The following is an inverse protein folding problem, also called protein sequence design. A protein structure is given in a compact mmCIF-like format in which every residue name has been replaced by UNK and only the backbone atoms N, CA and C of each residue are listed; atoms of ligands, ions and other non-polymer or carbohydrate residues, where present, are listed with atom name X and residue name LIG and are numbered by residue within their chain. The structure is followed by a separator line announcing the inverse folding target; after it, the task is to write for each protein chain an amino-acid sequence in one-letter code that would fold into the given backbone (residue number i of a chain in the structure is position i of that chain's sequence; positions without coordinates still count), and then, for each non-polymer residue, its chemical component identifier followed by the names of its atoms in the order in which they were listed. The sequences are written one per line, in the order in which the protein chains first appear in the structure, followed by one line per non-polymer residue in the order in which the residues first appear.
data_IF_521817767491
#
_entry.id   IF_521817767491
#
_cell.length_a   1.000
_cell.length_b   1.000
_cell.length_c   1.000
_cell.angle_alpha   90.00
_cell.angle_beta   90.00
_cell.angle_gamma   90.00
#
_symmetry.space_group_name_H-M   'P 1'
#
loop_
_entity.id
_entity.type
_entity.pdbx_description
1 polymer ?
2 polymer ?
3 non-polymer ?
4 non-polymer ?
5 non-polymer ?
6 water ?
#
# COMPACT_ATOMS: atom_id res chain seq x y z
N UNK A 1 -13.82 -3.47 -19.75
CA UNK A 1 -12.74 -4.10 -20.48
C UNK A 1 -12.99 -5.58 -20.70
N UNK A 2 -11.92 -6.39 -20.70
CA UNK A 2 -12.02 -7.80 -21.03
C UNK A 2 -12.74 -8.61 -19.96
N UNK A 3 -12.97 -8.06 -18.77
CA UNK A 3 -13.76 -8.74 -17.74
C UNK A 3 -15.21 -8.27 -17.72
N UNK A 4 -15.60 -7.40 -18.67
CA UNK A 4 -16.96 -6.87 -18.70
C UNK A 4 -18.07 -7.91 -18.80
N UNK A 5 -17.77 -9.05 -19.44
CA UNK A 5 -18.77 -10.09 -19.61
C UNK A 5 -18.84 -11.10 -18.49
N UNK A 6 -17.94 -11.02 -17.50
CA UNK A 6 -17.97 -12.00 -16.41
C UNK A 6 -18.75 -11.48 -15.22
N UNK A 7 -19.51 -12.36 -14.59
CA UNK A 7 -20.22 -11.99 -13.36
C UNK A 7 -19.29 -11.48 -12.27
N UNK A 8 -19.77 -10.45 -11.55
CA UNK A 8 -19.03 -9.96 -10.39
C UNK A 8 -18.62 -11.11 -9.46
N UNK A 9 -19.57 -12.00 -9.11
CA UNK A 9 -19.26 -13.05 -8.14
C UNK A 9 -18.22 -14.03 -8.69
N UNK A 10 -18.25 -14.30 -9.99
CA UNK A 10 -17.27 -15.18 -10.64
C UNK A 10 -15.91 -14.53 -10.66
N UNK A 11 -15.86 -13.21 -10.85
CA UNK A 11 -14.58 -12.49 -10.78
C UNK A 11 -13.96 -12.60 -9.39
N UNK A 12 -14.77 -12.43 -8.35
CA UNK A 12 -14.29 -12.53 -6.96
C UNK A 12 -13.82 -13.95 -6.65
N UNK A 13 -14.62 -14.95 -7.07
CA UNK A 13 -14.23 -16.34 -6.90
C UNK A 13 -12.88 -16.63 -7.56
N UNK A 14 -12.73 -16.18 -8.83
CA UNK A 14 -11.50 -16.39 -9.56
C UNK A 14 -10.33 -15.62 -8.98
N UNK A 15 -10.58 -14.44 -8.40
CA UNK A 15 -9.49 -13.75 -7.71
C UNK A 15 -8.95 -14.59 -6.55
N UNK A 16 -9.85 -15.23 -5.78
CA UNK A 16 -9.41 -16.05 -4.65
C UNK A 16 -8.66 -17.29 -5.14
N UNK A 17 -9.09 -17.86 -6.27
CA UNK A 17 -8.36 -19.01 -6.86
C UNK A 17 -6.98 -18.59 -7.33
N UNK A 18 -6.92 -17.46 -8.02
CA UNK A 18 -5.64 -16.94 -8.49
C UNK A 18 -4.69 -16.69 -7.33
N UNK A 19 -5.19 -16.12 -6.21
CA UNK A 19 -4.35 -15.97 -5.02
C UNK A 19 -3.77 -17.31 -4.59
N UNK A 20 -4.62 -18.34 -4.52
CA UNK A 20 -4.16 -19.68 -4.10
C UNK A 20 -3.08 -20.22 -5.04
N UNK A 21 -3.21 -19.94 -6.34
CA UNK A 21 -2.27 -20.32 -7.40
C UNK A 21 -1.06 -19.40 -7.52
N UNK A 22 -0.98 -18.35 -6.69
CA UNK A 22 0.09 -17.35 -6.78
C UNK A 22 0.16 -16.73 -8.17
N UNK A 23 -1.01 -16.49 -8.77
CA UNK A 23 -1.15 -15.86 -10.07
C UNK A 23 -1.66 -14.43 -9.86
N UNK A 24 -0.76 -13.57 -9.41
CA UNK A 24 -1.19 -12.26 -8.91
C UNK A 24 -1.58 -11.30 -10.03
N UNK A 25 -0.96 -11.42 -11.22
CA UNK A 25 -1.41 -10.60 -12.34
C UNK A 25 -2.86 -10.92 -12.68
N UNK A 26 -3.21 -12.22 -12.72
CA UNK A 26 -4.60 -12.60 -12.95
C UNK A 26 -5.48 -12.08 -11.82
N UNK A 27 -5.02 -12.24 -10.58
CA UNK A 27 -5.79 -11.79 -9.42
C UNK A 27 -6.11 -10.33 -9.55
N UNK A 28 -5.10 -9.51 -9.91
CA UNK A 28 -5.33 -8.07 -10.07
C UNK A 28 -6.33 -7.78 -11.18
N UNK A 29 -6.20 -8.47 -12.31
CA UNK A 29 -7.11 -8.25 -13.42
C UNK A 29 -8.55 -8.63 -13.05
N UNK A 30 -8.74 -9.73 -12.29
CA UNK A 30 -10.08 -10.11 -11.83
C UNK A 30 -10.64 -9.06 -10.89
N UNK A 31 -9.81 -8.55 -9.94
CA UNK A 31 -10.32 -7.55 -9.02
C UNK A 31 -10.59 -6.20 -9.71
N UNK A 32 -9.76 -5.82 -10.70
CA UNK A 32 -10.06 -4.62 -11.48
C UNK A 32 -11.43 -4.74 -12.15
N UNK A 33 -11.69 -5.91 -12.75
CA UNK A 33 -12.99 -6.16 -13.33
C UNK A 33 -14.12 -6.11 -12.33
N UNK A 34 -13.91 -6.65 -11.11
CA UNK A 34 -14.96 -6.53 -10.08
C UNK A 34 -15.18 -5.08 -9.69
N UNK A 35 -14.11 -4.31 -9.52
CA UNK A 35 -14.30 -2.90 -9.18
C UNK A 35 -15.11 -2.21 -10.25
N UNK A 36 -14.81 -2.51 -11.52
CA UNK A 36 -15.44 -1.82 -12.67
C UNK A 36 -16.91 -2.21 -12.84
N UNK A 37 -17.41 -3.16 -12.06
CA UNK A 37 -18.85 -3.37 -12.00
C UNK A 37 -19.56 -2.21 -11.35
N UNK A 38 -18.85 -1.37 -10.62
CA UNK A 38 -19.46 -0.15 -10.09
C UNK A 38 -20.07 -0.26 -8.70
N UNK A 39 -20.10 -1.44 -8.12
CA UNK A 39 -20.59 -1.59 -6.74
C UNK A 39 -19.44 -1.38 -5.74
N UNK A 40 -19.79 -0.90 -4.53
CA UNK A 40 -18.80 -0.83 -3.46
C UNK A 40 -18.24 -2.24 -3.15
N UNK A 41 -17.04 -2.29 -2.56
CA UNK A 41 -16.40 -3.54 -2.17
C UNK A 41 -16.55 -3.81 -0.68
N UNK A 42 -16.73 -5.09 -0.35
CA UNK A 42 -16.78 -5.51 1.05
C UNK A 42 -15.36 -5.46 1.62
N UNK A 43 -15.21 -5.71 2.94
CA UNK A 43 -13.88 -5.72 3.53
C UNK A 43 -13.00 -6.79 2.88
N UNK A 44 -13.54 -7.99 2.72
CA UNK A 44 -12.77 -9.06 2.09
C UNK A 44 -12.35 -8.68 0.69
N UNK A 45 -13.28 -8.11 -0.09
CA UNK A 45 -12.99 -7.72 -1.48
C UNK A 45 -11.94 -6.61 -1.56
N UNK A 46 -11.99 -5.62 -0.64
CA UNK A 46 -10.94 -4.61 -0.59
C UNK A 46 -9.60 -5.26 -0.36
N UNK A 47 -9.55 -6.19 0.59
CA UNK A 47 -8.28 -6.88 0.84
C UNK A 47 -7.80 -7.66 -0.38
N UNK A 48 -8.70 -8.31 -1.14
CA UNK A 48 -8.28 -9.02 -2.36
C UNK A 48 -7.70 -8.05 -3.37
N UNK A 49 -8.34 -6.88 -3.51
CA UNK A 49 -7.82 -5.86 -4.43
C UNK A 49 -6.41 -5.45 -4.05
N UNK A 50 -6.22 -5.11 -2.78
CA UNK A 50 -4.93 -4.62 -2.31
C UNK A 50 -3.85 -5.68 -2.40
N UNK A 51 -4.13 -6.90 -1.90
CA UNK A 51 -3.13 -7.97 -1.97
C UNK A 51 -2.71 -8.21 -3.42
N UNK A 52 -3.67 -8.20 -4.35
CA UNK A 52 -3.34 -8.49 -5.76
C UNK A 52 -2.35 -7.48 -6.31
N UNK A 53 -2.71 -6.20 -6.25
CA UNK A 53 -1.84 -5.18 -6.78
C UNK A 53 -0.55 -5.02 -5.97
N UNK A 54 -0.58 -5.30 -4.65
CA UNK A 54 0.66 -5.20 -3.89
C UNK A 54 1.68 -6.22 -4.38
N UNK A 55 1.20 -7.43 -4.70
CA UNK A 55 2.10 -8.46 -5.22
C UNK A 55 2.64 -8.09 -6.60
N UNK A 56 1.79 -7.54 -7.47
CA UNK A 56 2.22 -7.17 -8.83
C UNK A 56 3.24 -6.04 -8.75
N UNK A 57 2.92 -4.96 -8.02
CA UNK A 57 3.84 -3.84 -7.96
C UNK A 57 5.11 -4.24 -7.21
N UNK A 58 5.00 -5.19 -6.26
CA UNK A 58 6.19 -5.60 -5.52
C UNK A 58 7.23 -6.25 -6.41
N UNK A 59 6.79 -7.14 -7.31
CA UNK A 59 7.73 -7.71 -8.27
C UNK A 59 8.39 -6.65 -9.14
N UNK A 60 7.60 -5.65 -9.53
CA UNK A 60 8.13 -4.58 -10.36
C UNK A 60 9.14 -3.74 -9.60
N UNK A 61 8.83 -3.40 -8.34
CA UNK A 61 9.72 -2.59 -7.53
C UNK A 61 11.06 -3.29 -7.34
N UNK A 62 11.01 -4.59 -7.06
CA UNK A 62 12.22 -5.36 -6.82
C UNK A 62 13.05 -5.39 -8.09
N UNK A 63 12.40 -5.64 -9.23
CA UNK A 63 13.16 -5.65 -10.49
C UNK A 63 13.72 -4.25 -10.80
N UNK A 64 12.91 -3.21 -10.60
CA UNK A 64 13.38 -1.84 -10.85
C UNK A 64 14.63 -1.54 -10.01
N UNK A 65 14.64 -1.95 -8.73
CA UNK A 65 15.80 -1.69 -7.90
C UNK A 65 17.05 -2.41 -8.38
N UNK A 66 16.93 -3.68 -8.81
CA UNK A 66 18.08 -4.42 -9.37
C UNK A 66 18.64 -3.66 -10.55
N UNK A 67 17.74 -3.25 -11.46
CA UNK A 67 18.19 -2.59 -12.69
C UNK A 67 18.76 -1.21 -12.40
N UNK A 68 18.13 -0.43 -11.53
CA UNK A 68 18.65 0.89 -11.17
C UNK A 68 20.07 0.76 -10.60
N UNK A 69 20.28 -0.25 -9.77
CA UNK A 69 21.59 -0.45 -9.15
C UNK A 69 22.66 -0.80 -10.20
N UNK A 70 22.34 -1.69 -11.15
CA UNK A 70 23.26 -2.01 -12.25
C UNK A 70 23.56 -0.75 -13.06
N UNK A 71 22.53 0.04 -13.34
CA UNK A 71 22.66 1.26 -14.11
C UNK A 71 23.57 2.28 -13.42
N UNK A 72 23.32 2.53 -12.12
CA UNK A 72 24.20 3.42 -11.35
C UNK A 72 25.64 2.96 -11.39
N UNK A 73 25.87 1.66 -11.21
CA UNK A 73 27.24 1.14 -11.27
C UNK A 73 27.84 1.33 -12.66
N UNK A 74 27.06 1.06 -13.71
CA UNK A 74 27.57 1.24 -15.05
C UNK A 74 27.84 2.70 -15.37
N UNK A 75 27.38 3.64 -14.55
CA UNK A 75 27.65 5.05 -14.80
C UNK A 75 28.74 5.55 -13.88
N UNK A 83 26.67 1.09 -23.50
CA UNK A 83 25.51 1.06 -24.38
C UNK A 83 24.24 1.51 -23.68
N UNK A 84 23.17 1.74 -24.46
CA UNK A 84 21.92 2.22 -23.87
C UNK A 84 21.07 1.11 -23.24
N UNK A 85 21.47 -0.15 -23.29
CA UNK A 85 20.54 -1.23 -22.97
C UNK A 85 20.08 -1.21 -21.51
N UNK A 86 20.99 -0.98 -20.55
CA UNK A 86 20.58 -1.04 -19.13
C UNK A 86 19.54 0.04 -18.87
N UNK A 87 19.82 1.26 -19.35
CA UNK A 87 18.88 2.38 -19.21
C UNK A 87 17.54 2.08 -19.90
N UNK A 88 17.59 1.53 -21.13
CA UNK A 88 16.36 1.18 -21.85
C UNK A 88 15.52 0.18 -21.06
N UNK A 89 16.16 -0.87 -20.52
CA UNK A 89 15.40 -1.91 -19.85
C UNK A 89 14.90 -1.42 -18.48
N UNK A 90 15.71 -0.63 -17.78
CA UNK A 90 15.21 -0.04 -16.54
C UNK A 90 14.00 0.85 -16.83
N UNK A 91 14.05 1.61 -17.93
CA UNK A 91 12.92 2.44 -18.33
C UNK A 91 11.70 1.60 -18.66
N UNK A 92 11.90 0.48 -19.34
CA UNK A 92 10.78 -0.40 -19.67
C UNK A 92 10.07 -0.88 -18.41
N UNK A 93 10.85 -1.38 -17.44
CA UNK A 93 10.24 -1.87 -16.20
C UNK A 93 9.59 -0.71 -15.44
N UNK A 94 10.26 0.46 -15.44
CA UNK A 94 9.75 1.66 -14.77
C UNK A 94 8.40 2.09 -15.33
N UNK A 95 8.26 2.08 -16.65
CA UNK A 95 7.02 2.47 -17.28
C UNK A 95 5.90 1.48 -16.94
N UNK A 96 6.24 0.19 -16.90
CA UNK A 96 5.24 -0.81 -16.53
C UNK A 96 4.79 -0.61 -15.09
N UNK A 97 5.74 -0.28 -14.20
CA UNK A 97 5.44 0.03 -12.79
C UNK A 97 4.50 1.22 -12.68
N UNK A 98 4.85 2.32 -13.38
CA UNK A 98 3.99 3.51 -13.39
C UNK A 98 2.62 3.18 -13.93
N UNK A 99 2.54 2.29 -14.92
CA UNK A 99 1.23 1.95 -15.47
C UNK A 99 0.37 1.25 -14.45
N UNK A 100 0.96 0.36 -13.65
CA UNK A 100 0.21 -0.34 -12.61
C UNK A 100 -0.25 0.66 -11.55
N UNK A 101 0.65 1.54 -11.13
CA UNK A 101 0.27 2.59 -10.16
C UNK A 101 -0.85 3.46 -10.69
N UNK A 102 -0.76 3.86 -11.98
CA UNK A 102 -1.82 4.67 -12.58
C UNK A 102 -3.14 3.91 -12.62
N UNK A 103 -3.10 2.61 -12.91
CA UNK A 103 -4.32 1.80 -12.93
C UNK A 103 -4.98 1.78 -11.55
N UNK A 104 -4.19 1.53 -10.49
CA UNK A 104 -4.77 1.50 -9.15
C UNK A 104 -5.36 2.85 -8.76
N UNK A 105 -4.58 3.94 -8.95
CA UNK A 105 -5.06 5.28 -8.65
C UNK A 105 -6.31 5.60 -9.44
N UNK A 106 -6.39 5.12 -10.68
CA UNK A 106 -7.61 5.28 -11.46
C UNK A 106 -8.83 4.61 -10.86
N UNK A 107 -8.67 3.39 -10.33
CA UNK A 107 -9.78 2.72 -9.69
C UNK A 107 -10.19 3.46 -8.44
N UNK A 108 -9.21 3.94 -7.64
CA UNK A 108 -9.55 4.69 -6.45
C UNK A 108 -10.28 5.97 -6.81
N UNK A 109 -9.83 6.67 -7.83
CA UNK A 109 -10.47 7.93 -8.21
C UNK A 109 -11.80 7.74 -8.96
N UNK A 110 -12.04 6.56 -9.54
CA UNK A 110 -13.24 6.28 -10.34
C UNK A 110 -13.83 4.90 -10.02
N UNK A 111 -14.58 4.75 -8.93
CA UNK A 111 -15.03 5.80 -8.03
C UNK A 111 -15.03 5.31 -6.60
N UNK A 112 -13.99 4.53 -6.24
CA UNK A 112 -14.01 3.84 -4.96
C UNK A 112 -13.99 4.84 -3.79
N UNK A 113 -13.13 5.85 -3.85
CA UNK A 113 -13.00 6.77 -2.71
C UNK A 113 -14.27 7.60 -2.54
N UNK A 114 -14.81 8.17 -3.63
CA UNK A 114 -15.96 9.05 -3.45
C UNK A 114 -17.19 8.32 -2.93
N UNK A 115 -17.30 7.00 -3.17
CA UNK A 115 -18.43 6.22 -2.68
C UNK A 115 -18.18 5.58 -1.32
N UNK A 116 -16.98 5.79 -0.74
CA UNK A 116 -16.60 5.18 0.54
C UNK A 116 -16.93 6.12 1.67
N UNK A 117 -17.95 5.80 2.44
CA UNK A 117 -18.39 6.65 3.53
C UNK A 117 -17.98 6.15 4.90
N UNK A 118 -17.90 4.84 5.08
CA UNK A 118 -17.50 4.33 6.37
C UNK A 118 -16.00 4.50 6.55
N UNK A 119 -15.60 4.76 7.80
CA UNK A 119 -14.19 4.94 8.09
C UNK A 119 -13.32 3.79 7.59
N UNK A 120 -13.76 2.53 7.84
CA UNK A 120 -12.95 1.38 7.50
C UNK A 120 -12.69 1.32 5.99
N UNK A 121 -13.66 1.72 5.18
CA UNK A 121 -13.44 1.69 3.74
C UNK A 121 -12.72 2.95 3.26
N UNK A 122 -13.12 4.13 3.73
CA UNK A 122 -12.45 5.35 3.29
C UNK A 122 -10.97 5.39 3.68
N UNK A 123 -10.63 5.05 4.95
CA UNK A 123 -9.23 5.00 5.34
C UNK A 123 -8.46 4.00 4.49
N UNK A 124 -9.03 2.80 4.24
CA UNK A 124 -8.35 1.78 3.45
C UNK A 124 -7.98 2.32 2.08
N UNK A 125 -8.95 2.95 1.41
CA UNK A 125 -8.67 3.46 0.06
C UNK A 125 -7.68 4.62 0.09
N UNK A 126 -7.80 5.55 1.06
CA UNK A 126 -6.86 6.67 1.09
C UNK A 126 -5.45 6.19 1.39
N UNK A 127 -5.32 5.17 2.26
CA UNK A 127 -4.01 4.55 2.45
C UNK A 127 -3.45 4.01 1.13
N UNK A 128 -4.27 3.26 0.38
CA UNK A 128 -3.79 2.77 -0.92
C UNK A 128 -3.35 3.92 -1.82
N UNK A 129 -4.14 4.99 -1.89
CA UNK A 129 -3.77 6.14 -2.68
C UNK A 129 -2.38 6.67 -2.28
N UNK A 130 -2.14 6.83 -0.97
CA UNK A 130 -0.82 7.22 -0.49
C UNK A 130 0.25 6.22 -0.93
N UNK A 131 -0.03 4.92 -0.79
CA UNK A 131 0.96 3.90 -1.12
C UNK A 131 1.36 3.98 -2.58
N UNK A 132 0.37 4.07 -3.49
CA UNK A 132 0.71 3.98 -4.94
C UNK A 132 1.35 5.27 -5.44
N UNK A 133 1.02 6.44 -4.85
CA UNK A 133 1.82 7.63 -5.13
C UNK A 133 3.22 7.49 -4.53
N UNK A 134 3.36 6.84 -3.37
CA UNK A 134 4.70 6.58 -2.82
C UNK A 134 5.52 5.70 -3.79
N UNK A 135 4.89 4.66 -4.38
CA UNK A 135 5.62 3.82 -5.34
C UNK A 135 5.99 4.62 -6.59
N UNK A 136 5.12 5.53 -7.01
CA UNK A 136 5.51 6.44 -8.09
C UNK A 136 6.68 7.33 -7.65
N UNK A 137 6.65 7.81 -6.41
CA UNK A 137 7.73 8.70 -5.94
C UNK A 137 9.07 7.96 -5.92
N UNK A 138 9.07 6.65 -5.59
CA UNK A 138 10.32 5.87 -5.51
C UNK A 138 11.13 5.94 -6.80
N UNK A 139 10.46 6.08 -7.95
CA UNK A 139 11.09 6.07 -9.27
C UNK A 139 11.10 7.45 -9.93
N UNK A 140 10.50 8.47 -9.33
CA UNK A 140 10.38 9.82 -9.93
C UNK A 140 11.68 10.63 -9.85
N UNK A 145 8.28 15.09 -9.46
CA UNK A 145 8.56 14.34 -8.23
C UNK A 145 7.99 15.05 -7.00
N UNK A 146 8.20 16.37 -6.90
CA UNK A 146 7.66 17.09 -5.76
C UNK A 146 6.14 16.99 -5.68
N UNK A 147 5.45 17.11 -6.82
CA UNK A 147 3.99 17.01 -6.83
C UNK A 147 3.54 15.57 -6.52
N UNK A 148 4.28 14.55 -6.98
CA UNK A 148 3.92 13.17 -6.64
C UNK A 148 4.05 12.95 -5.14
N UNK A 149 5.11 13.47 -4.53
CA UNK A 149 5.31 13.33 -3.10
C UNK A 149 4.21 14.03 -2.32
N UNK A 150 3.83 15.23 -2.76
CA UNK A 150 2.76 15.93 -2.07
C UNK A 150 1.41 15.20 -2.19
N UNK A 151 1.18 14.51 -3.34
CA UNK A 151 -0.02 13.71 -3.51
C UNK A 151 -0.03 12.54 -2.52
N UNK A 152 1.13 11.88 -2.35
CA UNK A 152 1.20 10.82 -1.35
C UNK A 152 0.91 11.37 0.03
N UNK A 153 1.64 12.45 0.39
CA UNK A 153 1.48 13.07 1.70
C UNK A 153 0.03 13.42 1.99
N UNK A 154 -0.65 14.05 1.01
CA UNK A 154 -2.03 14.49 1.19
C UNK A 154 -2.97 13.32 1.45
N UNK A 155 -2.82 12.25 0.68
CA UNK A 155 -3.67 11.09 0.88
C UNK A 155 -3.46 10.46 2.25
N UNK A 156 -2.19 10.27 2.63
CA UNK A 156 -1.91 9.71 3.94
C UNK A 156 -2.46 10.58 5.04
N UNK A 157 -2.28 11.92 4.94
CA UNK A 157 -2.75 12.83 6.01
C UNK A 157 -4.26 12.77 6.18
N UNK A 158 -5.02 12.78 5.07
CA UNK A 158 -6.47 12.67 5.15
C UNK A 158 -6.85 11.35 5.83
N UNK A 159 -6.20 10.26 5.42
CA UNK A 159 -6.45 8.97 6.04
C UNK A 159 -6.13 9.01 7.53
N UNK A 160 -5.00 9.64 7.90
CA UNK A 160 -4.64 9.69 9.31
C UNK A 160 -5.68 10.48 10.09
N UNK A 161 -6.13 11.61 9.54
CA UNK A 161 -7.08 12.44 10.26
C UNK A 161 -8.38 11.67 10.53
N UNK A 162 -8.90 10.94 9.51
CA UNK A 162 -10.09 10.15 9.73
C UNK A 162 -9.82 9.04 10.72
N UNK A 163 -8.67 8.37 10.60
CA UNK A 163 -8.44 7.20 11.44
C UNK A 163 -8.34 7.60 12.91
N UNK A 164 -7.77 8.78 13.19
CA UNK A 164 -7.60 9.22 14.58
C UNK A 164 -8.91 9.60 15.24
N UNK A 165 -9.90 10.07 14.46
CA UNK A 165 -11.23 10.43 14.96
C UNK A 165 -12.15 9.22 15.04
N UNK A 166 -12.03 8.27 14.12
CA UNK A 166 -13.06 7.27 13.93
C UNK A 166 -12.67 5.85 14.27
N UNK A 167 -11.41 5.56 14.55
CA UNK A 167 -10.99 4.20 14.85
C UNK A 167 -10.14 4.16 16.12
N UNK A 168 -10.21 3.05 16.87
CA UNK A 168 -9.35 2.94 18.02
C UNK A 168 -7.89 2.80 17.60
N UNK A 169 -6.97 3.14 18.51
CA UNK A 169 -5.54 3.10 18.15
C UNK A 169 -4.98 1.72 17.87
N UNK A 170 -5.70 0.65 18.22
CA UNK A 170 -5.26 -0.69 17.86
C UNK A 170 -5.82 -1.18 16.52
N UNK A 171 -6.68 -0.43 15.88
CA UNK A 171 -7.31 -0.88 14.64
C UNK A 171 -6.24 -1.23 13.61
N UNK A 172 -6.22 -2.46 13.07
CA UNK A 172 -5.15 -2.83 12.13
C UNK A 172 -5.07 -1.94 10.91
N UNK A 173 -6.19 -1.43 10.41
CA UNK A 173 -6.10 -0.52 9.27
C UNK A 173 -5.35 0.75 9.67
N UNK A 174 -5.74 1.35 10.81
CA UNK A 174 -5.07 2.54 11.36
C UNK A 174 -3.57 2.27 11.57
N UNK A 175 -3.24 1.10 12.16
CA UNK A 175 -1.84 0.76 12.41
C UNK A 175 -1.05 0.64 11.11
N UNK A 176 -1.59 -0.06 10.11
CA UNK A 176 -0.87 -0.23 8.84
C UNK A 176 -0.70 1.08 8.10
N UNK A 177 -1.68 1.97 8.19
CA UNK A 177 -1.57 3.30 7.65
C UNK A 177 -0.42 4.05 8.32
N UNK A 178 -0.36 4.05 9.65
CA UNK A 178 0.69 4.80 10.33
C UNK A 178 2.06 4.23 10.00
N UNK A 179 2.18 2.89 9.96
CA UNK A 179 3.40 2.23 9.53
C UNK A 179 3.86 2.77 8.17
N UNK A 180 2.99 2.73 7.18
CA UNK A 180 3.37 3.18 5.83
C UNK A 180 3.65 4.67 5.80
N UNK A 181 2.85 5.48 6.53
CA UNK A 181 3.10 6.91 6.51
C UNK A 181 4.47 7.17 7.15
N UNK A 182 4.86 6.39 8.18
CA UNK A 182 6.16 6.58 8.80
C UNK A 182 7.28 6.31 7.81
N UNK A 183 7.12 5.28 6.98
CA UNK A 183 8.15 4.97 5.98
C UNK A 183 8.18 6.05 4.90
N UNK A 184 6.99 6.55 4.49
CA UNK A 184 6.95 7.70 3.60
C UNK A 184 7.80 8.84 4.19
N UNK A 185 7.61 9.14 5.48
CA UNK A 185 8.38 10.22 6.08
C UNK A 185 9.88 9.91 6.01
N UNK A 186 10.28 8.68 6.37
CA UNK A 186 11.70 8.36 6.49
C UNK A 186 12.42 8.46 5.16
N UNK A 187 11.85 7.80 4.14
CA UNK A 187 12.49 7.53 2.84
C UNK A 187 12.12 8.51 1.74
N UNK A 188 10.90 9.02 1.73
CA UNK A 188 10.41 9.78 0.60
C UNK A 188 10.45 11.25 0.89
N UNK A 189 10.02 11.62 2.10
CA UNK A 189 10.00 13.02 2.54
C UNK A 189 11.30 13.45 3.21
N UNK A 190 12.25 12.53 3.39
CA UNK A 190 13.54 12.82 4.06
C UNK A 190 13.31 13.50 5.42
N UNK A 191 12.31 12.99 6.14
CA UNK A 191 11.93 13.45 7.48
C UNK A 191 12.09 12.29 8.47
N UNK A 192 13.31 11.84 8.70
CA UNK A 192 13.48 10.67 9.58
C UNK A 192 12.98 10.93 11.00
N UNK A 193 13.09 12.16 11.52
CA UNK A 193 12.60 12.39 12.89
C UNK A 193 11.09 12.25 12.98
N UNK A 194 10.38 12.76 11.98
CA UNK A 194 8.93 12.58 11.91
C UNK A 194 8.59 11.10 11.82
N UNK A 195 9.34 10.34 11.02
CA UNK A 195 9.09 8.90 10.89
C UNK A 195 9.21 8.21 12.24
N UNK A 196 10.29 8.53 12.97
CA UNK A 196 10.56 7.86 14.24
C UNK A 196 9.51 8.26 15.29
N UNK A 197 9.17 9.55 15.33
CA UNK A 197 8.13 10.05 16.24
C UNK A 197 6.79 9.37 15.98
N UNK A 198 6.41 9.27 14.70
CA UNK A 198 5.15 8.63 14.37
C UNK A 198 5.13 7.16 14.77
N UNK A 199 6.23 6.43 14.49
CA UNK A 199 6.28 5.01 14.82
C UNK A 199 6.15 4.82 16.32
N UNK A 200 6.86 5.63 17.10
CA UNK A 200 6.79 5.51 18.56
C UNK A 200 5.40 5.84 19.11
N UNK A 201 4.82 6.99 18.72
CA UNK A 201 3.52 7.39 19.24
C UNK A 201 2.45 6.36 18.86
N UNK A 202 2.46 5.90 17.61
CA UNK A 202 1.51 4.89 17.17
C UNK A 202 1.67 3.60 17.97
N UNK A 203 2.91 3.15 18.17
CA UNK A 203 3.17 1.93 18.95
C UNK A 203 2.65 2.09 20.37
N UNK A 204 2.98 3.20 21.02
CA UNK A 204 2.61 3.42 22.43
C UNK A 204 1.10 3.54 22.62
N UNK A 205 0.39 4.24 21.71
CA UNK A 205 -1.04 4.38 21.87
C UNK A 205 -1.74 3.05 21.60
N UNK A 206 -1.16 2.23 20.73
CA UNK A 206 -1.74 0.90 20.55
C UNK A 206 -1.50 0.04 21.80
N UNK A 207 -0.29 0.08 22.32
CA UNK A 207 0.05 -0.71 23.51
C UNK A 207 -0.96 -0.48 24.63
N UNK A 208 -1.29 0.79 24.85
CA UNK A 208 -2.19 1.20 25.93
C UNK A 208 -3.62 0.77 25.71
N UNK A 209 -3.98 0.31 24.51
CA UNK A 209 -5.35 -0.08 24.18
C UNK A 209 -5.47 -1.59 23.99
N UNK A 210 -4.36 -2.35 24.10
CA UNK A 210 -4.43 -3.79 23.85
C UNK A 210 -5.33 -4.49 24.87
N UNK A 211 -5.43 -3.95 26.07
CA UNK A 211 -6.23 -4.60 27.12
C UNK A 211 -7.72 -4.73 26.77
N UNK A 212 -8.21 -3.94 25.80
CA UNK A 212 -9.63 -3.94 25.42
C UNK A 212 -9.95 -5.03 24.41
N UNK A 213 -8.94 -5.72 23.89
CA UNK A 213 -9.08 -6.62 22.77
C UNK A 213 -9.27 -8.10 23.14
N UNK A 214 -9.99 -8.80 22.28
CA UNK A 214 -10.04 -10.25 22.30
C UNK A 214 -8.69 -10.83 21.87
N UNK A 215 -8.49 -12.15 22.12
CA UNK A 215 -7.24 -12.83 21.73
C UNK A 215 -6.94 -12.67 20.25
N UNK A 216 -7.94 -12.89 19.38
CA UNK A 216 -7.70 -12.78 17.93
C UNK A 216 -7.37 -11.35 17.53
N UNK A 217 -8.10 -10.36 18.06
CA UNK A 217 -7.80 -8.97 17.72
C UNK A 217 -6.42 -8.57 18.25
N UNK A 218 -6.06 -9.04 19.45
CA UNK A 218 -4.73 -8.79 20.00
C UNK A 218 -3.64 -9.29 19.05
N UNK A 219 -3.83 -10.50 18.49
CA UNK A 219 -2.89 -11.05 17.52
C UNK A 219 -2.76 -10.15 16.29
N UNK A 220 -3.89 -9.68 15.72
CA UNK A 220 -3.89 -8.82 14.53
C UNK A 220 -3.12 -7.52 14.78
N UNK A 221 -3.40 -6.86 15.92
CA UNK A 221 -2.79 -5.58 16.25
C UNK A 221 -1.31 -5.73 16.59
N UNK A 222 -0.95 -6.76 17.37
CA UNK A 222 0.48 -6.90 17.73
C UNK A 222 1.33 -7.29 16.53
N UNK A 223 0.76 -7.99 15.53
CA UNK A 223 1.55 -8.28 14.32
C UNK A 223 2.06 -6.99 13.66
N UNK A 224 1.18 -5.99 13.51
CA UNK A 224 1.59 -4.73 12.87
C UNK A 224 2.45 -3.90 13.81
N UNK A 225 2.18 -3.95 15.12
CA UNK A 225 3.05 -3.25 16.08
C UNK A 225 4.48 -3.76 15.98
N UNK A 226 4.67 -5.07 15.74
CA UNK A 226 6.01 -5.61 15.57
C UNK A 226 6.71 -5.03 14.35
N UNK A 227 5.95 -4.69 13.31
CA UNK A 227 6.55 -4.01 12.15
C UNK A 227 7.05 -2.62 12.50
N UNK A 228 6.28 -1.84 13.31
CA UNK A 228 6.75 -0.52 13.75
C UNK A 228 8.04 -0.68 14.52
N UNK A 229 8.08 -1.69 15.40
CA UNK A 229 9.28 -1.97 16.18
C UNK A 229 10.45 -2.35 15.28
N UNK A 230 10.20 -3.18 14.24
CA UNK A 230 11.29 -3.54 13.33
C UNK A 230 11.87 -2.30 12.69
N UNK A 231 11.01 -1.35 12.29
CA UNK A 231 11.54 -0.13 11.67
C UNK A 231 12.31 0.73 12.67
N UNK A 232 11.78 0.90 13.89
CA UNK A 232 12.49 1.67 14.90
C UNK A 232 13.85 1.08 15.18
N UNK A 233 13.96 -0.25 15.14
CA UNK A 233 15.24 -0.93 15.35
C UNK A 233 16.22 -0.57 14.25
N UNK A 234 15.76 -0.50 13.00
CA UNK A 234 16.65 -0.11 11.90
C UNK A 234 16.97 1.37 11.95
N UNK A 235 16.12 2.20 12.57
CA UNK A 235 16.23 3.65 12.48
C UNK A 235 16.92 4.30 13.68
N UNK A 236 17.12 3.57 14.78
CA UNK A 236 17.67 4.17 16.01
C UNK A 236 18.90 3.42 16.49
N UNK B 1 19.06 -2.11 -2.21
CA UNK B 1 18.61 -1.06 -1.29
C UNK B 1 17.99 -1.67 -0.03
N UNK B 2 18.27 -1.06 1.13
CA UNK B 2 17.62 -1.45 2.39
C UNK B 2 16.16 -1.01 2.35
N UNK B 3 15.24 -1.98 2.46
CA UNK B 3 13.79 -1.74 2.42
C UNK B 3 13.21 -1.91 3.83
N UNK B 4 12.45 -0.91 4.29
CA UNK B 4 11.82 -0.88 5.61
C UNK B 4 10.46 -1.58 5.57
N UNK B 5 9.97 -1.95 6.75
CA UNK B 5 8.72 -2.72 6.81
C UNK B 5 7.52 -1.84 6.43
N UNK B 6 6.67 -2.32 5.49
CA UNK B 6 5.41 -1.64 5.24
C UNK B 6 4.34 -2.72 5.28
N UNK B 7 3.11 -2.27 5.30
CA UNK B 7 1.93 -3.13 5.43
C UNK B 7 1.76 -4.19 4.31
N UNK B 8 1.26 -5.37 4.68
CA UNK B 8 0.83 -6.35 3.71
C UNK B 8 1.95 -7.18 3.11
N UNK B 9 1.66 -7.84 1.98
CA UNK B 9 2.63 -8.76 1.35
C UNK B 9 3.98 -8.10 1.10
N UNK B 10 5.04 -8.77 1.56
CA UNK B 10 6.45 -8.39 1.36
C UNK B 10 6.89 -8.96 0.02
N UNK B 11 6.35 -8.37 -1.05
CA UNK B 11 6.40 -8.93 -2.39
C UNK B 11 7.52 -8.37 -3.24
N UNK B 12 8.28 -7.43 -2.71
CA UNK B 12 9.47 -6.95 -3.43
C UNK B 12 10.71 -7.44 -2.66
X LIG C 1 17.08 13.78 16.52
X LIG D 1 10.88 7.08 -17.06
X LIG E 1 13.95 -2.77 -23.30
X LIG F 1 -11.11 -9.95 5.26
X LIG F 1 -12.70 -12.24 5.21
X LIG F 1 -8.13 -9.59 5.96
X LIG F 1 -8.19 -10.46 4.72
X LIG F 1 -9.29 -11.12 4.16
X LIG F 1 -8.92 -11.84 3.01
X LIG F 1 -7.59 -11.76 2.64
X LIG F 1 -6.90 -12.41 1.47
X LIG F 1 -10.60 -11.11 4.69
X LIG F 1 -12.38 -9.92 5.79
X LIG F 1 -13.19 -11.05 5.76
X LIG F 1 -11.42 -12.26 4.67
X LIG F 1 -5.65 -12.35 1.32
X LIG F 1 -7.66 -13.18 0.57
X LIG F 1 -6.77 -10.75 3.76
X LIG F 1 -10.58 -9.18 5.28
X LIG F 1 -13.23 -13.00 5.18
X LIG F 1 -8.55 -10.03 6.68
X LIG F 1 -8.56 -8.77 5.79
X LIG F 1 -7.23 -9.42 6.19
X LIG F 1 -9.54 -12.33 2.53
X LIG F 1 -12.71 -9.14 6.16
X LIG F 1 -14.05 -11.03 6.12
X LIG F 1 -11.09 -13.04 4.30
X LIG F 1 -5.16 -11.89 1.88
X LIG F 1 -8.51 -13.24 0.67
X LIG F 1 -7.27 -13.57 -0.10
X LIG G 1 11.89 -0.50 19.69
X LIG G 1 13.89 1.35 19.21
X LIG G 1 8.66 -0.44 19.99
X LIG G 1 9.18 0.82 20.69
X LIG G 1 10.52 1.30 20.71
X LIG G 1 10.66 2.48 21.39
X LIG G 1 9.56 3.02 22.00
X LIG G 1 9.57 4.33 22.78
X LIG G 1 11.68 0.80 20.07
X LIG G 1 13.08 -0.88 19.07
X LIG G 1 14.06 0.05 18.82
X LIG G 1 12.70 1.72 19.82
X LIG G 1 8.46 4.94 23.06
X LIG G 1 10.90 4.80 23.16
X LIG G 1 8.24 1.93 21.66
X LIG G 1 11.22 -1.13 19.84
X LIG G 1 14.55 1.99 19.05
X LIG G 1 9.22 -1.18 20.23
X LIG G 1 8.68 -0.32 19.06
X LIG G 1 7.79 -0.62 20.26
X LIG G 1 11.50 2.91 21.45
X LIG G 1 13.20 -1.76 18.81
X LIG G 1 14.86 -0.21 18.41
X LIG G 1 12.58 2.61 20.08
X LIG G 1 7.70 4.61 22.80
X LIG G 1 11.61 4.32 22.94
X LIG G 1 11.00 5.54 23.61
#
# INVERSE_FOLDING_TARGET
GAMGSMERASLIQKAKLAEQAERYEDMAAFMKGAVEKGEELSCEERNLLSVAYKNVVGGQRAAWRVLSSIEQKSNEEGSEEKGPEVREYREKVETELQGVCDTVLGLLDSHLIKEAGDAESRVFYLKMKGDYYRYLAEVATGDDKKRIIDSARSAYQEAMDISKKEMPPTNPIRLGLALNFSVFHYEIANSPEEAISLAKTTFDEAMADLHTLSEDSYKDSTLIMQLLRDNLTLWT
KLMFKTEGPDSD
MG MG
MG MG
CL CL
LFQ C10 C13 C15 C02 C03 C04 C05 C06 C09 C11 C12 C14 N07 N08 S01 H101 H131 H151 H013 H152 H041 H111 H121 H141 H071 H081 H082
LFQ C10 C13 C15 C02 C03 C04 C05 C06 C09 C11 C12 C14 N07 N08 S01 H101 H131 H151 H013 H152 H041 H111 H121 H141 H071 H081 H082
#
